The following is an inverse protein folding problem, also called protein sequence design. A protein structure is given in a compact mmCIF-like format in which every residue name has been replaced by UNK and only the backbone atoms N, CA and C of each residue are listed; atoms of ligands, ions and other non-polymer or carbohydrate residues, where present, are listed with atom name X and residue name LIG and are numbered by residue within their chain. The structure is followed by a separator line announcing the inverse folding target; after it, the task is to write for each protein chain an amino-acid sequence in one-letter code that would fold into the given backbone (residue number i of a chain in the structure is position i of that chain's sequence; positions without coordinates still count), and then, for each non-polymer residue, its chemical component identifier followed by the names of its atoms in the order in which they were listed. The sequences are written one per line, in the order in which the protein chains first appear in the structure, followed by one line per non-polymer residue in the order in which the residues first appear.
data_IF_212078598308
#
_entry.id   IF_212078598308
#
_cell.length_a   1.000
_cell.length_b   1.000
_cell.length_c   1.000
_cell.angle_alpha   90.00
_cell.angle_beta   90.00
_cell.angle_gamma   90.00
#
_symmetry.space_group_name_H-M   'P 1'
#
loop_
_entity.id
_entity.type
_entity.pdbx_description
1 polymer ?
#
# COMPACT_ATOMS: atom_id res chain seq x y z
N UNK A 1 -41.46 -10.19 -16.43
CA UNK A 1 -41.00 -10.44 -14.69
C UNK A 1 -40.30 -9.24 -15.49
N UNK A 2 -40.44 -7.80 -14.51
CA UNK A 2 -39.71 -6.64 -14.19
C UNK A 2 -38.37 -6.85 -13.21
N UNK A 3 -37.47 -6.39 -13.60
CA UNK A 3 -36.13 -6.54 -12.92
C UNK A 3 -36.57 -6.11 -11.18
N UNK A 4 -36.26 -6.81 -10.43
CA UNK A 4 -36.30 -6.52 -8.78
C UNK A 4 -35.59 -4.90 -9.29
N UNK A 5 -35.85 -4.24 -8.20
CA UNK A 5 -35.33 -2.62 -7.51
C UNK A 5 -34.26 -2.77 -7.19
N UNK A 6 -32.90 -2.26 -8.04
CA UNK A 6 -31.47 -2.25 -7.52
C UNK A 6 -31.44 -2.21 -6.04
N UNK A 7 -31.39 -2.89 -5.13
CA UNK A 7 -31.23 -1.80 -3.75
C UNK A 7 -30.64 -0.98 -3.60
N UNK A 8 -30.11 0.29 -3.42
CA UNK A 8 -29.23 1.13 -3.40
C UNK A 8 -28.17 0.55 -2.48
N UNK A 9 -26.77 0.42 -3.41
CA UNK A 9 -25.46 -0.30 -2.23
C UNK A 9 -24.90 0.67 -1.73
N UNK A 10 -25.67 0.42 0.40
CA UNK A 10 -25.05 0.91 1.37
C UNK A 10 -23.69 0.84 1.01
N UNK A 11 -23.16 2.40 1.45
CA UNK A 11 -21.82 2.45 1.32
C UNK A 11 -21.41 1.82 2.63
N UNK A 12 -19.98 1.08 2.79
CA UNK A 12 -19.40 0.97 4.11
C UNK A 12 -19.38 2.08 5.00
N UNK A 13 -19.10 3.28 4.69
CA UNK A 13 -19.27 4.44 5.81
C UNK A 13 -19.86 5.95 4.62
N UNK A 14 -21.15 6.06 5.60
CA UNK A 14 -22.02 7.20 4.99
C UNK A 14 -22.09 8.00 6.56
N UNK A 15 -22.11 9.52 6.00
CA UNK A 15 -21.78 10.92 6.50
C UNK A 15 -21.31 10.84 8.15
N UNK A 16 -20.05 10.18 8.28
CA UNK A 16 -19.20 9.97 9.21
C UNK A 16 -19.76 8.72 9.79
N UNK A 17 -20.65 7.68 9.51
CA UNK A 17 -21.06 6.64 10.21
C UNK A 17 -20.77 5.60 9.41
N UNK A 18 -19.72 4.43 10.22
CA UNK A 18 -19.71 3.13 9.94
C UNK A 18 -21.06 2.29 10.01
N UNK A 19 -21.88 1.90 8.81
CA UNK A 19 -22.72 1.10 8.23
C UNK A 19 -22.34 -0.53 8.55
N UNK A 20 -21.58 -0.94 8.15
CA UNK A 20 -21.13 -2.41 8.37
C UNK A 20 -19.74 -2.15 7.25
N UNK A 21 -18.71 -3.48 8.15
CA UNK A 21 -17.33 -3.37 8.25
C UNK A 21 -17.50 -5.22 7.12
N UNK A 22 -16.06 -5.25 6.50
CA UNK A 22 -15.21 -6.53 5.93
C UNK A 22 -14.06 -6.91 6.27
N UNK A 23 -14.25 -7.67 6.45
CA UNK A 23 -12.54 -8.53 7.03
C UNK A 23 -11.55 -7.93 6.07
N UNK A 24 -11.12 -7.53 4.64
CA UNK A 24 -10.61 -7.13 3.96
C UNK A 24 -10.47 -5.52 4.36
N UNK A 25 -11.58 -5.08 5.19
CA UNK A 25 -11.23 -3.61 5.56
C UNK A 25 -10.74 -3.41 7.07
N UNK A 26 -11.07 -4.19 7.42
CA UNK A 26 -10.13 -4.36 8.95
C UNK A 26 -8.78 -4.43 8.92
N UNK A 27 -8.64 -5.87 7.85
CA UNK A 27 -6.77 -5.73 7.31
C UNK A 27 -6.54 -4.62 6.54
N UNK A 28 -7.07 -3.45 5.77
CA UNK A 28 -6.64 -2.35 5.40
C UNK A 28 -6.64 -1.52 6.60
N UNK A 29 -7.43 -1.60 7.07
CA UNK A 29 -7.48 -0.29 8.37
C UNK A 29 -5.86 -0.54 9.40
N UNK A 30 -5.83 -1.88 10.32
CA UNK A 30 -4.45 -2.20 10.71
C UNK A 30 -3.48 -1.65 9.50
N UNK A 31 -3.51 -2.10 8.70
CA UNK A 31 -1.95 -1.32 7.81
C UNK A 31 -1.79 -0.22 7.84
N UNK A 32 -2.72 0.83 7.67
CA UNK A 32 -3.14 2.25 7.32
C UNK A 32 -4.31 2.82 7.45
N UNK A 33 -4.27 3.29 8.82
CA UNK A 33 -5.84 4.08 8.75
C UNK A 33 -6.12 4.72 8.12
N UNK A 34 -4.98 5.76 7.45
CA UNK A 34 -5.40 6.82 6.62
C UNK A 34 -5.48 6.64 5.12
N UNK A 35 -4.95 5.58 4.84
CA UNK A 35 -5.27 4.17 3.74
C UNK A 35 -6.63 4.07 3.33
N UNK A 36 -7.19 3.75 4.43
CA UNK A 36 -8.70 2.86 4.86
C UNK A 36 -9.61 3.94 4.81
N UNK A 37 -8.87 5.38 5.37
CA UNK A 37 -10.11 7.00 5.23
C UNK A 37 -9.70 7.24 3.80
N UNK A 38 -8.99 7.25 3.05
CA UNK A 38 -8.55 7.54 1.69
C UNK A 38 -10.02 6.94 0.92
N UNK A 39 -9.88 5.46 0.86
CA UNK A 39 -10.70 4.21 -0.07
C UNK A 39 -12.34 5.00 0.63
N UNK A 40 -12.51 4.66 1.75
CA UNK A 40 -13.71 4.14 2.56
C UNK A 40 -14.79 5.33 2.90
N UNK A 41 -13.94 6.28 3.55
CA UNK A 41 -14.18 7.93 3.80
C UNK A 41 -14.38 9.12 3.04
N UNK A 42 -13.38 9.37 2.19
CA UNK A 42 -13.23 9.95 0.79
C UNK A 42 -13.54 9.39 0.09
N UNK A 43 -13.86 7.73 -0.49
CA UNK A 43 -13.89 7.57 -1.69
C UNK A 43 -13.56 7.47 -2.57
N UNK A 44 -12.03 7.68 -2.78
CA UNK A 44 -10.90 7.79 -3.57
C UNK A 44 -10.77 6.73 -4.30
N UNK A 45 -10.53 6.85 -6.09
CA UNK A 45 -10.57 5.48 -6.80
C UNK A 45 -9.09 4.88 -6.57
N UNK A 46 -9.34 3.70 -6.32
CA UNK A 46 -7.74 2.99 -6.50
C UNK A 46 -7.75 2.33 -7.88
N UNK A 47 -6.53 2.24 -8.05
CA UNK A 47 -6.11 1.57 -9.55
C UNK A 47 -6.13 0.07 -9.36
N UNK A 48 -6.89 -0.63 -10.22
CA UNK A 48 -6.75 -1.92 -10.21
C UNK A 48 -5.47 -2.77 -10.42
N UNK A 49 -5.29 -3.68 -9.79
CA UNK A 49 -3.83 -4.21 -10.14
C UNK A 49 -4.15 -5.92 -10.88
N UNK A 50 -3.32 -6.43 -11.84
CA UNK A 50 -3.19 -6.94 -12.69
C UNK A 50 -3.30 -8.28 -11.48
N UNK A 51 -2.01 -8.44 -10.73
CA UNK A 51 -2.35 -9.13 -9.57
C UNK A 51 -3.61 -9.85 -9.22
N UNK A 52 -4.55 -8.90 -9.15
CA UNK A 52 -6.24 -9.01 -8.51
C UNK A 52 -7.08 -10.15 -9.47
N UNK A 53 -6.64 -9.92 -10.46
CA UNK A 53 -7.41 -10.65 -12.15
C UNK A 53 -6.72 -12.24 -11.63
N UNK A 54 -5.55 -12.41 -11.97
CA UNK A 54 -5.07 -13.79 -11.45
C UNK A 54 -5.50 -14.57 -10.48
N UNK A 55 -5.75 -13.76 -9.20
CA UNK A 55 -6.47 -14.07 -8.10
C UNK A 55 -7.87 -14.42 -7.91
N UNK A 56 -8.49 -13.74 -8.36
CA UNK A 56 -9.85 -13.64 -9.08
C UNK A 56 -10.41 -15.34 -9.76
N UNK A 57 -9.55 -14.97 -10.98
CA UNK A 57 -9.87 -16.23 -12.04
C UNK A 57 -9.08 -17.90 -10.89
N UNK A 58 -7.87 -17.52 -10.48
CA UNK A 58 -7.89 -19.05 -9.47
C UNK A 58 -8.99 -19.27 -8.38
N UNK A 59 -9.51 -18.57 -7.66
CA UNK A 59 -10.68 -18.49 -7.00
C UNK A 59 -11.71 -19.54 -7.36
N UNK A 60 -12.35 -18.57 -8.70
CA UNK A 60 -13.21 -19.26 -9.36
C UNK A 60 -13.27 -20.71 -10.30
N UNK A 61 -11.75 -21.14 -10.31
CA UNK A 61 -11.72 -22.29 -10.71
C UNK A 61 -11.64 -23.13 -9.39
N UNK A 62 -10.86 -22.83 -8.52
CA UNK A 62 -10.95 -24.04 -7.01
C UNK A 62 -12.50 -24.05 -6.81
N UNK A 63 -13.30 -22.97 -6.50
CA UNK A 63 -14.92 -22.97 -6.52
C UNK A 63 -15.58 -23.92 -6.97
N UNK A 64 -15.20 -24.05 -8.29
CA UNK A 64 -16.36 -24.72 -9.38
C UNK A 64 -15.95 -26.24 -8.99
N UNK A 65 -14.27 -26.71 -8.94
CA UNK A 65 -13.62 -27.61 -9.01
C UNK A 65 -14.28 -28.39 -7.44
N UNK A 66 -14.52 -27.55 -6.01
CA UNK A 66 -14.73 -28.01 -5.06
C UNK A 66 -16.35 -28.31 -5.05
N UNK A 67 -16.84 -27.63 -5.81
CA UNK A 67 -18.39 -27.49 -5.79
C UNK A 67 -18.88 -28.96 -6.38
N UNK A 68 -18.29 -29.05 -7.89
CA UNK A 68 -19.18 -29.96 -9.12
C UNK A 68 -17.88 -31.27 -9.09
N UNK A 69 -16.69 -30.89 -8.65
CA UNK A 69 -15.73 -32.10 -8.30
C UNK A 69 -15.42 -32.38 -10.28
N UNK A 70 -15.55 -31.10 -11.34
CA UNK A 70 -15.38 -30.97 -12.59
C UNK A 70 -13.84 -30.36 -12.63
N UNK A 71 -13.04 -30.74 -13.53
CA UNK A 71 -11.29 -30.76 -13.40
C UNK A 71 -11.23 -29.54 -14.35
N UNK A 72 -11.51 -28.03 -13.86
CA UNK A 72 -11.29 -26.79 -14.53
C UNK A 72 -9.96 -26.22 -14.31
N UNK A 73 -8.95 -26.87 -13.15
CA UNK A 73 -7.88 -26.08 -12.96
C UNK A 73 -6.74 -25.70 -13.77
N UNK A 74 -6.89 -24.30 -13.83
CA UNK A 74 -5.18 -23.95 -14.38
C UNK A 74 -4.14 -24.43 -13.93
N UNK A 75 -2.95 -24.41 -14.47
CA UNK A 75 -1.24 -24.33 -13.79
C UNK A 75 -1.12 -24.13 -12.99
N UNK A 76 -1.76 -22.92 -11.83
CA UNK A 76 -1.88 -21.92 -10.53
C UNK A 76 -2.44 -23.27 -9.80
N UNK A 77 -3.65 -23.34 -9.83
CA UNK A 77 -4.54 -23.89 -9.27
C UNK A 77 -4.38 -25.38 -8.94
N UNK A 78 -4.13 -26.09 -10.26
CA UNK A 78 -3.59 -27.29 -10.30
C UNK A 78 -2.34 -27.84 -9.43
N UNK A 79 -1.59 -27.18 -9.34
CA UNK A 79 -0.72 -27.45 -8.37
C UNK A 79 -0.67 -27.68 -7.36
N UNK A 80 -2.16 -27.17 -6.72
CA UNK A 80 -2.50 -27.19 -5.45
C UNK A 80 -3.37 -28.22 -5.11
N UNK A 81 -4.02 -28.89 -6.23
CA UNK A 81 -5.06 -30.12 -5.84
C UNK A 81 -4.81 -30.84 -5.01
N UNK A 82 -3.58 -31.21 -4.66
CA UNK A 82 -3.26 -32.58 -4.32
C UNK A 82 -3.53 -32.36 -2.59
N UNK A 83 -4.10 -30.85 -2.03
CA UNK A 83 -3.76 -30.36 -0.99
C UNK A 83 -5.28 -29.98 -0.64
N UNK A 84 -5.86 -29.66 -1.67
CA UNK A 84 -7.61 -29.76 -1.82
C UNK A 84 -8.50 -31.12 -1.10
N UNK A 85 -9.45 -30.52 -0.39
CA UNK A 85 -10.43 -31.67 0.18
C UNK A 85 -10.80 -32.65 -1.36
N UNK A 86 -11.68 -33.69 -0.88
CA UNK A 86 -12.56 -34.22 -2.33
C UNK A 86 -13.99 -32.93 -2.21
N UNK A 87 -13.80 -33.38 -3.60
CA UNK A 87 -15.13 -31.99 -3.91
C UNK A 87 -16.29 -32.67 -3.45
N UNK A 88 -17.56 -31.73 -2.80
CA UNK A 88 -18.75 -32.63 -2.24
C UNK A 88 -20.07 -31.58 -1.70
N UNK A 89 -21.35 -31.74 -1.67
CA UNK A 89 -22.18 -31.13 -1.59
C UNK A 89 -22.45 -30.28 0.02
N UNK A 90 -21.01 -31.34 0.67
CA UNK A 90 -21.20 -30.59 2.40
C UNK A 90 -20.39 -30.28 2.27
N UNK A 91 -19.08 -29.50 1.31
CA UNK A 91 -18.25 -28.10 2.02
C UNK A 91 -19.06 -26.82 1.67
N UNK A 92 -18.86 -26.15 2.54
CA UNK A 92 -19.39 -24.56 1.99
C UNK A 92 -18.16 -23.81 1.70
N UNK A 93 -18.82 -23.74 -0.08
CA UNK A 93 -17.31 -23.10 -1.04
C UNK A 93 -17.89 -21.39 -1.28
N UNK A 94 -17.36 -20.26 -1.05
CA UNK A 94 -17.70 -19.40 -1.32
C UNK A 94 -18.86 -18.49 -0.51
N UNK A 95 -18.53 -19.29 0.98
CA UNK A 95 -20.06 -18.98 2.07
C UNK A 95 -19.89 -17.55 2.37
N UNK A 96 -20.86 -16.79 1.87
CA UNK A 96 -21.31 -15.48 2.54
C UNK A 96 -21.91 -15.13 3.82
N UNK A 97 -21.78 -14.36 4.39
CA UNK A 97 -22.23 -13.99 5.94
C UNK A 97 -22.30 -12.58 5.84
N UNK A 98 -23.64 -11.85 5.73
CA UNK A 98 -23.91 -10.76 5.63
C UNK A 98 -25.37 -10.05 6.02
N UNK A 99 -26.57 -10.84 5.44
CA UNK A 99 -27.89 -10.58 5.26
C UNK A 99 -28.69 -11.61 6.05
N UNK A 100 -29.11 -11.15 7.46
CA UNK A 100 -28.59 -10.42 8.31
C UNK A 100 -27.42 -10.87 9.01
N UNK A 101 -26.42 -10.02 8.83
CA UNK A 101 -25.38 -10.71 9.41
C UNK A 101 -24.74 -11.32 11.09
N UNK A 102 -24.62 -12.56 10.89
CA UNK A 102 -24.17 -13.24 12.26
C UNK A 102 -22.89 -12.52 13.02
N UNK A 103 -21.95 -11.94 12.24
CA UNK A 103 -20.98 -11.63 12.75
C UNK A 103 -20.59 -9.90 13.26
N UNK A 104 -21.03 -9.66 14.36
CA UNK A 104 -20.46 -7.92 14.86
C UNK A 104 -19.28 -7.91 15.47
N UNK A 105 -18.33 -6.70 15.41
CA UNK A 105 -17.69 -5.98 15.77
C UNK A 105 -17.95 -4.57 16.24
N UNK A 106 -17.73 -4.29 17.49
CA UNK A 106 -18.15 -3.41 18.04
C UNK A 106 -19.61 -2.69 17.81
N UNK A 107 -20.58 -3.44 17.41
CA UNK A 107 -21.85 -2.96 17.00
C UNK A 107 -22.13 -3.20 15.62
N UNK A 108 -21.44 -3.11 14.88
CA UNK A 108 -20.64 -3.04 13.46
C UNK A 108 -21.09 -3.96 12.59
N UNK A 109 -22.44 -4.55 11.83
CA UNK A 109 -22.26 -5.63 10.93
C UNK A 109 -21.07 -6.25 10.37
N UNK A 110 -20.43 -7.31 10.33
CA UNK A 110 -19.97 -7.27 9.04
C UNK A 110 -20.37 -8.02 7.97
N UNK A 111 -19.74 -8.03 6.62
CA UNK A 111 -19.88 -8.75 5.46
C UNK A 111 -18.61 -8.94 5.11
N UNK A 112 -19.13 -10.55 4.10
CA UNK A 112 -18.06 -11.35 3.44
C UNK A 112 -18.21 -12.21 2.91
N UNK A 113 -17.13 -12.83 2.31
CA UNK A 113 -17.49 -14.50 1.92
C UNK A 113 -15.91 -15.31 2.65
N UNK A 114 -16.12 -16.35 2.75
CA UNK A 114 -15.19 -17.74 3.08
C UNK A 114 -14.74 -18.61 2.10
N UNK A 115 -13.65 -18.34 1.44
CA UNK A 115 -13.57 -19.07 0.49
C UNK A 115 -13.97 -20.59 0.57
N UNK A 116 -13.80 -21.52 1.36
CA UNK A 116 -14.06 -22.81 1.85
C UNK A 116 -13.98 -23.20 3.38
N UNK A 117 -15.35 -23.72 3.78
CA UNK A 117 -15.27 -24.28 5.33
C UNK A 117 -16.15 -25.65 4.93
N UNK A 118 -14.77 -26.68 5.69
CA UNK A 118 -15.18 -28.04 5.94
C UNK A 118 -15.89 -28.51 6.87
N UNK A 119 -16.63 -29.13 7.38
CA UNK A 119 -17.36 -29.86 8.30
C UNK A 119 -17.35 -30.81 8.48
N UNK A 120 -16.26 -31.98 7.45
CA UNK A 120 -15.85 -33.16 7.47
C UNK A 120 -15.39 -34.08 9.33
N UNK A 121 -14.84 -32.96 9.72
CA UNK A 121 -14.20 -33.64 11.16
C UNK A 121 -14.84 -33.14 12.49
N UNK A 122 -16.35 -32.68 11.85
CA UNK A 122 -17.26 -31.29 12.74
C UNK A 122 -17.68 -33.07 14.27
N UNK A 123 -17.42 -34.11 13.83
CA UNK A 123 -17.74 -35.15 14.39
C UNK A 123 -16.91 -35.29 15.88
N UNK A 124 -15.83 -35.26 15.36
CA UNK A 124 -14.64 -34.64 16.32
C UNK A 124 -14.53 -33.56 17.22
N UNK A 125 -15.37 -32.39 16.93
CA UNK A 125 -15.43 -31.42 16.89
C UNK A 125 -14.45 -30.10 16.48
N UNK A 126 -14.23 -30.45 15.25
CA UNK A 126 -13.27 -29.56 14.38
C UNK A 126 -13.83 -29.13 12.84
N UNK A 127 -13.73 -27.96 13.34
CA UNK A 127 -14.02 -27.11 11.62
C UNK A 127 -13.22 -26.83 11.05
N UNK A 128 -12.64 -27.05 9.67
CA UNK A 128 -11.62 -26.67 9.19
C UNK A 128 -12.13 -25.45 8.30
N UNK A 129 -11.27 -24.28 8.29
CA UNK A 129 -11.43 -22.69 7.47
C UNK A 129 -10.22 -21.95 6.71
N UNK A 130 -10.42 -22.47 5.26
CA UNK A 130 -9.74 -22.12 4.36
C UNK A 130 -10.13 -21.02 3.54
N UNK A 131 -8.98 -20.54 3.48
CA UNK A 131 -8.82 -18.95 2.60
C UNK A 131 -7.67 -19.39 2.14
N UNK A 132 -8.13 -19.57 0.66
CA UNK A 132 -6.90 -19.25 -0.64
C UNK A 132 -6.16 -18.02 -0.83
N UNK A 133 -5.49 -18.47 -1.41
CA UNK A 133 -4.23 -17.27 -1.38
C UNK A 133 -3.12 -17.33 -2.77
N UNK A 134 -3.27 -16.30 -3.12
CA UNK A 134 -2.49 -15.94 -4.25
C UNK A 134 -1.27 -15.35 -4.07
N UNK A 135 -0.21 -15.87 -4.70
CA UNK A 135 1.40 -15.24 -4.19
C UNK A 135 2.24 -15.35 -5.13
N UNK A 136 3.16 -13.93 -5.40
CA UNK A 136 4.32 -14.41 -6.23
C UNK A 136 5.56 -15.45 -5.63
N UNK A 137 5.57 -15.36 -4.44
CA UNK A 137 6.59 -15.92 -3.61
C UNK A 137 5.79 -16.77 -2.31
N UNK A 138 5.49 -17.97 -2.22
CA UNK A 138 5.05 -18.13 -0.97
C UNK A 138 6.08 -18.59 -0.02
N UNK A 139 7.55 -18.98 -0.35
CA UNK A 139 8.66 -18.74 0.66
C UNK A 139 8.67 -17.31 1.50
N UNK A 140 8.37 -16.54 0.49
CA UNK A 140 8.71 -15.02 1.21
C UNK A 140 7.42 -14.13 1.68
N UNK A 141 6.70 -14.71 1.31
CA UNK A 141 5.07 -13.93 1.51
C UNK A 141 3.77 -15.22 2.39
N UNK A 142 4.01 -16.07 2.89
CA UNK A 142 3.18 -17.00 3.01
C UNK A 142 3.03 -16.36 4.78
N UNK A 143 2.24 -16.74 5.48
CA UNK A 143 1.75 -16.37 6.96
C UNK A 143 2.64 -17.82 7.82
N UNK A 144 3.30 -17.46 9.21
CA UNK A 144 3.22 -18.81 9.95
C UNK A 144 2.21 -18.95 10.48
N UNK A 145 2.11 -20.52 11.27
CA UNK A 145 0.99 -20.85 11.82
C UNK A 145 0.52 -19.71 13.13
N UNK A 146 1.42 -19.03 13.81
CA UNK A 146 1.48 -18.53 14.86
C UNK A 146 0.60 -17.03 14.28
N UNK A 147 1.11 -16.49 12.92
CA UNK A 147 0.47 -15.41 12.22
C UNK A 147 -0.74 -15.37 11.95
N UNK A 148 -1.81 -16.61 11.66
CA UNK A 148 -2.89 -17.04 11.43
C UNK A 148 -3.69 -16.85 12.49
N UNK A 149 -2.98 -18.06 13.63
CA UNK A 149 -3.81 -17.86 15.15
C UNK A 149 -4.19 -16.35 15.54
N UNK A 150 -3.48 -15.29 15.72
CA UNK A 150 -3.39 -14.00 16.27
C UNK A 150 -3.58 -13.01 15.16
N UNK A 151 -4.86 -12.15 15.46
CA UNK A 151 -5.52 -10.51 15.34
C UNK A 151 -4.07 -9.84 15.31
N UNK A 152 -3.44 -9.92 15.80
CA UNK A 152 -2.37 -8.68 15.87
C UNK A 152 -1.45 -9.19 14.59
N UNK A 153 -1.87 -9.56 13.71
CA UNK A 153 -1.10 -10.09 12.63
C UNK A 153 -1.85 -9.96 11.23
N UNK A 154 -1.55 -9.19 10.23
CA UNK A 154 -2.20 -9.08 8.98
C UNK A 154 -3.12 -10.62 7.97
N UNK A 155 -2.43 -11.79 8.51
CA UNK A 155 -2.89 -12.91 8.09
C UNK A 155 -4.21 -13.11 9.26
N UNK A 156 -3.72 -13.47 10.63
CA UNK A 156 -4.70 -13.67 11.62
C UNK A 156 -5.83 -12.69 11.69
N UNK A 157 -5.80 -11.53 11.73
CA UNK A 157 -6.72 -10.55 11.38
C UNK A 157 -8.52 -11.46 10.89
N UNK A 158 -8.17 -12.17 9.49
CA UNK A 158 -9.08 -12.65 8.39
C UNK A 158 -9.42 -13.98 8.85
N UNK A 159 -8.24 -14.80 9.20
CA UNK A 159 -8.55 -16.16 9.76
C UNK A 159 -9.38 -16.28 11.41
N UNK A 160 -9.05 -15.28 12.14
CA UNK A 160 -9.78 -15.15 13.54
C UNK A 160 -11.13 -14.45 13.62
N UNK A 161 -11.73 -13.59 12.01
CA UNK A 161 -13.03 -13.11 11.75
C UNK A 161 -13.86 -14.21 11.35
N UNK A 162 -13.11 -15.22 10.59
CA UNK A 162 -13.86 -16.36 9.83
C UNK A 162 -13.90 -17.26 10.46
N UNK A 163 -12.94 -17.30 11.72
CA UNK A 163 -13.43 -18.50 12.63
C UNK A 163 -14.28 -17.91 13.90
N UNK A 164 -14.57 -16.37 13.83
CA UNK A 164 -15.79 -16.09 14.78
C UNK A 164 -16.85 -16.14 14.32
N UNK A 165 -16.86 -16.09 13.30
CA UNK A 165 -18.04 -16.34 12.31
C UNK A 165 -18.98 -17.80 12.66
N UNK A 166 -17.70 -18.86 12.62
CA UNK A 166 -17.91 -20.16 12.83
C UNK A 166 -18.75 -20.56 14.29
N UNK A 167 -17.53 -20.09 15.36
CA UNK A 167 -18.15 -20.23 16.76
C UNK A 167 -19.43 -19.32 16.85
N UNK A 168 -20.07 -18.31 16.34
CA UNK A 168 -21.27 -17.32 16.20
C UNK A 168 -22.33 -18.56 15.24
N UNK A 169 -22.29 -19.41 14.62
CA UNK A 169 -22.88 -20.55 14.14
C UNK A 169 -23.19 -21.92 14.39
N UNK A 170 -23.43 -21.53 16.39
CA UNK A 170 -23.04 -23.12 17.11
C UNK A 170 -24.39 -23.88 16.63
N UNK A 171 -25.43 -23.42 15.90
CA UNK A 171 -26.26 -24.43 15.79
C UNK A 171 -26.26 -25.08 14.30
N UNK A 172 -25.43 -24.84 13.50
CA UNK A 172 -24.82 -25.03 12.13
C UNK A 172 -23.79 -25.83 12.47
N UNK A 173 -22.82 -25.97 13.46
CA UNK A 173 -21.89 -26.39 13.94
C UNK A 173 -21.56 -26.81 15.69
N UNK A 174 -23.14 -27.83 15.68
CA UNK A 174 -22.83 -28.26 17.15
C UNK A 174 -21.64 -28.64 17.24
N UNK A 175 -21.28 -28.90 18.55
CA UNK A 175 -20.01 -29.54 19.01
C UNK A 175 -18.78 -28.89 18.89
N UNK A 176 -18.86 -27.63 18.37
CA UNK A 176 -17.53 -27.20 17.80
C UNK A 176 -16.59 -27.05 18.88
N UNK A 177 -14.93 -27.54 18.80
CA UNK A 177 -14.21 -27.09 20.02
C UNK A 177 -13.09 -26.48 19.50
N UNK A 178 -12.53 -26.91 18.47
CA UNK A 178 -11.25 -26.44 17.81
C UNK A 178 -11.80 -26.16 16.32
N UNK A 179 -10.75 -25.23 15.67
CA UNK A 179 -10.82 -24.49 14.46
C UNK A 179 -9.59 -25.02 13.78
N UNK A 180 -9.39 -25.23 12.84
CA UNK A 180 -8.34 -25.21 11.90
C UNK A 180 -8.11 -24.33 11.12
N UNK A 181 -7.67 -22.92 11.04
CA UNK A 181 -7.22 -22.15 10.55
C UNK A 181 -6.41 -21.91 9.38
N UNK A 182 -6.56 -21.86 7.89
CA UNK A 182 -5.49 -22.48 6.41
C UNK A 182 -5.99 -21.63 6.14
N UNK A 183 -4.61 -20.91 6.11
CA UNK A 183 -3.76 -20.33 4.06
C UNK A 183 -3.52 -21.22 3.46
N UNK A 184 -4.36 -21.88 2.28
CA UNK A 184 -3.88 -22.35 0.78
C UNK A 184 -3.34 -21.50 0.03
N UNK A 185 -1.79 -21.16 0.10
CA UNK A 185 -0.99 -20.39 -1.18
C UNK A 185 -1.23 -21.10 -2.36
N UNK A 186 -0.89 -20.40 -3.34
CA UNK A 186 -0.79 -20.69 -4.91
C UNK A 186 0.37 -19.89 -5.24
N UNK A 187 1.17 -20.57 -5.96
CA UNK A 187 2.63 -19.81 -6.43
C UNK A 187 2.14 -19.31 -8.10
N UNK A 188 2.33 -17.87 -8.11
CA UNK A 188 1.66 -17.25 -9.12
C UNK A 188 3.20 -16.79 -10.42
N UNK A 189 4.17 -17.02 -9.35
CA UNK A 189 5.30 -16.67 -10.19
C UNK A 189 6.16 -18.04 -10.45
N UNK A 190 7.36 -17.92 -11.33
CA UNK A 190 8.56 -19.31 -10.73
C UNK A 190 7.26 -20.66 -10.62
N UNK A 191 8.26 -21.45 -10.17
CA UNK A 191 8.01 -22.75 -10.14
C UNK A 191 6.42 -22.88 -9.33
N UNK A 192 5.51 -23.81 -10.20
CA UNK A 192 4.25 -23.48 -9.97
C UNK A 192 4.16 -24.50 -8.11
N UNK A 193 3.80 -23.82 -7.42
CA UNK A 193 4.22 -24.61 -6.28
C UNK A 193 2.60 -24.31 -5.58
N UNK A 194 2.19 -25.16 -4.13
CA UNK A 194 0.96 -24.65 -3.41
C UNK A 194 1.84 -25.16 -1.89
N UNK A 195 1.13 -24.53 -1.10
CA UNK A 195 1.39 -24.99 0.58
C UNK A 195 0.04 -24.24 1.21
N UNK A 196 -0.22 -25.50 1.99
CA UNK A 196 -1.09 -25.60 2.70
C UNK A 196 -0.36 -24.86 4.07
N UNK A 197 -0.38 -23.83 4.83
CA UNK A 197 -0.95 -22.90 6.53
C UNK A 197 -1.34 -23.27 7.30
N UNK A 198 -1.42 -24.03 7.98
CA UNK A 198 -2.34 -24.71 8.81
C UNK A 198 -2.33 -24.35 10.39
N UNK A 199 -3.04 -23.69 11.19
CA UNK A 199 -3.10 -23.36 12.80
C UNK A 199 -4.64 -23.76 13.37
N UNK A 200 -3.90 -25.35 14.30
CA UNK A 200 -5.28 -25.52 15.42
C UNK A 200 -5.61 -24.55 16.53
N UNK A 201 -6.77 -23.89 16.59
CA UNK A 201 -7.00 -23.15 17.84
C UNK A 201 -8.43 -23.55 18.31
N UNK A 202 -8.50 -22.69 19.51
CA UNK A 202 -9.78 -23.29 20.19
C UNK A 202 -11.25 -22.39 20.19
N UNK A 203 -12.33 -22.89 20.00
CA UNK A 203 -13.44 -22.19 20.05
C UNK A 203 -13.05 -20.64 20.83
N UNK A 204 -12.89 -21.22 22.23
CA UNK A 204 -12.50 -20.01 23.18
C UNK A 204 -11.31 -18.83 22.58
N UNK A 205 -10.10 -19.46 22.14
CA UNK A 205 -8.90 -18.42 22.03
C UNK A 205 -9.63 -17.50 20.59
N UNK A 206 -10.31 -17.98 19.70
CA UNK A 206 -10.92 -17.17 18.78
C UNK A 206 -11.93 -15.98 19.01
N UNK A 207 -12.73 -16.29 20.36
CA UNK A 207 -13.72 -15.27 21.34
C UNK A 207 -12.49 -14.15 21.56
N UNK A 208 -11.65 -14.72 22.12
CA UNK A 208 -10.82 -14.23 23.24
C UNK A 208 -9.71 -12.95 22.34
N UNK A 209 -9.03 -13.66 21.06
CA UNK A 209 -8.71 -12.77 20.21
C UNK A 209 -9.40 -11.18 19.15
N UNK A 210 -11.05 -12.11 19.04
CA UNK A 210 -11.76 -11.49 18.52
C UNK A 210 -12.14 -10.14 19.26
N UNK A 211 -12.41 -10.37 20.80
CA UNK A 211 -12.68 -9.04 21.91
C UNK A 211 -11.41 -7.87 21.97
N UNK A 212 -10.18 -8.62 22.20
CA UNK A 212 -8.94 -8.34 22.67
C UNK A 212 -8.29 -7.47 21.77
N UNK A 213 -8.87 -7.86 20.11
CA UNK A 213 -7.80 -7.04 18.95
C UNK A 213 -9.28 -6.50 18.02
N UNK A 214 -10.40 -7.13 17.87
CA UNK A 214 -11.19 -6.40 16.44
C UNK A 214 -11.97 -5.85 17.19
N UNK A 215 -12.52 -6.18 18.21
CA UNK A 215 -13.49 -5.05 18.78
C UNK A 215 -12.52 -3.71 19.05
N UNK A 216 -12.03 -3.40 19.54
CA UNK A 216 -11.56 -1.96 20.10
C UNK A 216 -11.00 -1.74 18.32
N UNK A 217 -10.21 -2.38 17.42
CA UNK A 217 -10.24 -1.98 16.69
C UNK A 217 -11.64 -1.44 15.67
N UNK A 218 -12.14 -2.59 15.38
CA UNK A 218 -14.00 -2.10 14.61
C UNK A 218 -14.49 -0.37 15.80
N UNK A 219 -14.30 -0.26 17.25
CA UNK A 219 -14.59 1.11 18.03
C UNK A 219 -13.83 2.26 17.35
N UNK A 220 -12.28 1.79 16.60
CA UNK A 220 -11.13 3.38 16.33
C UNK A 220 -11.99 3.36 15.31
N UNK A 221 -11.92 2.47 13.89
CA UNK A 221 -12.66 2.49 12.88
C UNK A 221 -14.03 3.48 12.58
N UNK A 222 -14.70 3.49 13.87
CA UNK A 222 -16.26 4.45 14.04
C UNK A 222 -15.52 5.69 13.81
N UNK A 223 -14.32 5.67 14.91
CA UNK A 223 -13.82 7.05 15.64
C UNK A 223 -13.20 7.79 14.33
N UNK A 224 -12.77 7.34 13.11
CA UNK A 224 -12.02 7.52 12.46
C UNK A 224 -13.00 7.94 11.15
N UNK A 225 -14.36 7.24 11.19
CA UNK A 225 -15.33 6.78 10.01
C UNK A 225 -15.64 8.99 10.25
N UNK A 226 -15.67 9.42 10.92
CA UNK A 226 -15.55 10.61 11.71
C UNK A 226 -14.92 11.84 11.42
N UNK A 227 -13.87 11.23 11.11
CA UNK A 227 -12.84 12.15 10.68
C UNK A 227 -13.32 13.26 9.77
N UNK A 228 -13.28 14.45 10.03
CA UNK A 228 -13.38 15.32 8.67
C UNK A 228 -12.69 16.10 7.62
N UNK A 229 -11.27 15.18 7.77
CA UNK A 229 -9.85 15.89 7.22
C UNK A 229 -8.80 14.06 7.23
N UNK A 230 -8.28 14.35 6.41
CA UNK A 230 -6.79 12.99 6.31
C UNK A 230 -5.83 13.53 7.34
N UNK A 231 -5.78 14.64 7.94
CA UNK A 231 -4.77 14.89 8.81
C UNK A 231 -4.96 14.80 10.21
N UNK A 232 -6.45 14.65 10.36
CA UNK A 232 -7.10 13.50 11.25
C UNK A 232 -6.63 12.39 12.01
N UNK A 233 -6.43 11.45 10.81
CA UNK A 233 -6.38 10.11 10.68
C UNK A 233 -4.91 10.25 10.82
N UNK A 234 -4.39 8.66 11.38
CA UNK A 234 -2.71 8.28 11.68
C UNK A 234 -2.37 7.70 10.60
N UNK A 235 -0.82 7.96 9.67
CA UNK A 235 -0.62 7.37 8.51
C UNK A 235 0.09 5.78 9.42
N UNK A 236 0.64 5.22 8.66
CA UNK A 236 1.56 4.23 8.43
C UNK A 236 2.64 4.13 7.63
N UNK A 237 4.06 4.95 7.74
CA UNK A 237 4.49 4.96 7.03
C UNK A 237 5.50 3.73 6.27
N UNK A 238 5.63 3.22 7.68
CA UNK A 238 5.75 1.11 7.00
C UNK A 238 5.25 0.73 5.81
N UNK A 239 3.66 1.35 5.85
CA UNK A 239 3.04 0.30 5.00
C UNK A 239 3.07 1.15 3.45
N UNK A 240 3.78 1.97 3.51
CA UNK A 240 3.72 3.20 2.01
C UNK A 240 3.82 2.34 0.99
N UNK A 241 4.92 1.49 1.38
CA UNK A 241 5.50 0.27 0.19
C UNK A 241 5.21 -0.97 0.16
N UNK A 242 3.92 -1.21 1.02
CA UNK A 242 3.64 -3.21 1.10
C UNK A 242 2.79 -2.92 -0.55
N UNK A 243 3.21 -4.34 -0.83
CA UNK A 243 2.14 -4.98 -2.26
C UNK A 243 2.56 -4.19 -2.77
N UNK A 244 3.27 -3.35 -3.39
CA UNK A 244 3.59 -2.74 -4.61
C UNK A 244 3.34 -1.31 -4.85
N UNK A 245 3.52 -0.84 -3.30
CA UNK A 245 2.83 1.01 -2.95
C UNK A 245 1.63 1.14 -2.92
N UNK A 246 1.03 2.37 -1.83
CA UNK A 246 0.43 2.66 -1.64
C UNK A 246 -0.33 3.16 -2.90
N UNK A 247 -1.48 3.31 -3.18
CA UNK A 247 -2.25 3.94 -4.17
C UNK A 247 -2.57 5.36 -3.96
N UNK A 248 -2.71 6.07 -2.37
CA UNK A 248 -3.02 7.21 -1.72
C UNK A 248 -2.03 7.75 -1.61
N UNK A 249 -0.75 7.78 -2.12
CA UNK A 249 0.47 8.33 -1.50
C UNK A 249 0.39 9.61 -1.79
N UNK A 250 0.12 10.16 -3.00
CA UNK A 250 -0.16 11.62 -3.69
C UNK A 250 -0.85 12.23 -2.55
N UNK A 251 -2.08 11.92 -2.37
CA UNK A 251 -2.92 12.69 -1.60
C UNK A 251 -2.35 12.69 -0.32
N UNK A 252 -2.23 11.78 0.41
CA UNK A 252 -1.65 11.54 1.97
C UNK A 252 -0.30 12.46 2.14
N UNK A 253 0.75 12.73 1.41
CA UNK A 253 1.56 13.71 1.12
C UNK A 253 1.43 15.35 0.93
N UNK A 254 0.48 15.24 0.00
CA UNK A 254 -0.35 16.81 -0.04
C UNK A 254 -1.20 17.24 1.29
N UNK A 255 -2.10 16.17 1.78
CA UNK A 255 -2.37 16.78 3.08
C UNK A 255 -1.83 17.39 4.23
N UNK A 256 -0.52 16.33 4.32
CA UNK A 256 0.82 17.13 5.33
C UNK A 256 1.17 18.06 4.68
N UNK A 257 1.34 18.43 3.94
CA UNK A 257 1.91 19.96 3.11
C UNK A 257 0.81 20.92 3.75
N UNK A 258 -0.06 20.86 3.57
CA UNK A 258 -1.32 21.74 4.40
C UNK A 258 -1.41 22.38 5.83
N UNK A 259 -0.91 21.77 6.45
CA UNK A 259 -0.63 21.77 7.97
C UNK A 259 0.07 22.60 8.81
N UNK A 260 1.28 22.91 7.95
CA UNK A 260 2.06 23.85 8.54
C UNK A 260 2.25 25.16 8.39
N UNK A 261 1.91 26.26 9.38
CA UNK A 261 2.06 27.80 9.25
C UNK A 261 3.30 27.74 8.89
N UNK A 262 3.53 29.83 7.93
CA UNK A 262 5.11 29.78 7.60
C UNK A 262 5.84 30.15 9.25
N UNK A 263 6.71 29.72 9.80
CA UNK A 263 7.18 30.37 10.87
C UNK A 263 8.60 31.17 10.57
N UNK A 264 8.52 32.32 10.74
CA UNK A 264 9.95 33.30 10.17
C UNK A 264 11.25 32.78 11.07
N UNK A 265 12.56 33.34 9.69
CA UNK A 265 13.46 32.32 10.03
C UNK A 265 14.70 33.27 10.71
N UNK A 266 14.11 34.75 11.88
CA UNK A 266 14.80 35.84 12.53
C UNK A 266 15.57 34.72 13.49
N UNK A 267 15.14 33.68 14.27
CA UNK A 267 16.10 33.87 15.50
C UNK A 267 16.76 32.14 15.71
N UNK A 268 17.58 31.77 14.71
CA UNK A 268 18.53 30.61 14.75
C UNK A 268 19.62 30.95 14.07
N UNK A 269 20.39 31.56 14.24
CA UNK A 269 21.62 31.95 13.29
C UNK A 269 22.34 31.87 14.97
N UNK A 270 22.61 31.37 15.96
CA UNK A 270 23.87 31.78 16.97
C UNK A 270 24.24 30.03 17.29
N UNK A 271 25.57 30.00 17.36
CA UNK A 271 26.15 28.44 17.99
C UNK A 271 26.35 27.31 16.75
N UNK A 272 26.57 27.31 16.06
CA UNK A 272 27.89 26.02 16.03
C UNK A 272 28.53 25.74 16.92
N UNK A 273 28.81 24.49 16.79
CA UNK A 273 29.93 23.57 16.89
C UNK A 273 30.36 22.00 17.21
N UNK A 274 30.66 21.35 15.80
CA UNK A 274 31.65 20.68 16.59
C UNK A 274 31.41 19.00 17.21
N UNK A 275 31.27 18.19 16.27
CA UNK A 275 32.04 16.23 16.40
C UNK A 275 32.34 15.54 15.70
N UNK A 276 33.24 15.25 15.23
CA UNK A 276 33.76 14.05 14.29
C UNK A 276 33.97 12.63 15.07
N UNK A 277 33.57 11.84 14.01
CA UNK A 277 34.67 10.36 14.42
C UNK A 277 34.44 9.50 13.12
N UNK A 278 35.48 8.78 12.45
CA UNK A 278 35.23 8.22 11.37
C UNK A 278 34.29 6.80 11.04
N UNK A 279 34.06 6.10 10.02
CA UNK A 279 33.75 4.68 9.99
C UNK A 279 34.49 3.15 9.54
N UNK A 280 33.65 2.14 10.00
CA UNK A 280 34.05 0.82 9.22
C UNK A 280 32.81 0.46 8.35
N UNK A 281 32.90 -0.14 7.43
CA UNK A 281 31.87 -0.86 6.43
C UNK A 281 31.03 -1.66 6.46
N UNK A 282 30.20 -2.01 6.24
CA UNK A 282 29.45 -3.45 5.64
C UNK A 282 28.87 -3.37 4.53
N UNK A 283 28.81 -4.85 3.77
CA UNK A 283 28.61 -4.75 2.53
C UNK A 283 27.13 -4.92 1.64
N UNK A 284 27.12 -4.80 0.36
CA UNK A 284 26.02 -4.73 -0.19
C UNK A 284 24.50 -5.05 -0.28
N UNK A 285 23.58 -5.18 -0.78
CA UNK A 285 22.35 -5.41 -0.75
C UNK A 285 21.58 -5.55 -2.41
N UNK A 286 20.43 -6.26 -2.67
CA UNK A 286 20.68 -6.82 -4.16
C UNK A 286 18.74 -6.45 -4.05
N UNK A 287 18.27 -6.59 -5.25
CA UNK A 287 17.37 -5.77 -5.88
C UNK A 287 15.81 -6.63 -5.57
N UNK A 288 14.66 -5.70 -5.82
CA UNK A 288 13.19 -5.61 -5.35
C UNK A 288 12.07 -6.36 -6.23
N UNK A 289 11.48 -7.16 -5.91
CA UNK A 289 10.41 -8.12 -6.75
C UNK A 289 9.05 -7.90 -6.06
N UNK A 290 8.12 -7.35 -6.33
CA UNK A 290 6.13 -7.25 -6.15
C UNK A 290 6.02 -8.23 -5.35
N UNK A 291 4.93 -7.92 -3.77
CA UNK A 291 4.21 -8.95 -3.12
C UNK A 291 2.97 -8.45 -3.08
N UNK A 292 2.65 -9.58 -2.25
CA UNK A 292 0.60 -10.51 -2.38
C UNK A 292 -0.38 -9.02 -2.34
N UNK A 293 -1.12 -9.57 -2.82
CA UNK A 293 -2.64 -8.50 -3.17
C UNK A 293 -3.77 -8.81 -2.09
N UNK A 294 -4.28 -7.91 -1.33
CA UNK A 294 -5.55 -7.67 -0.37
C UNK A 294 -6.35 -7.96 -1.57
N UNK A 295 -7.46 -9.20 -1.32
CA UNK A 295 -8.76 -9.56 -2.70
C UNK A 295 -9.38 -7.89 -1.92
N UNK A 296 -10.27 -7.59 -2.86
CA UNK A 296 -11.18 -6.16 -2.95
C UNK A 296 -12.61 -6.50 -2.20
N UNK A 297 -13.00 -5.45 -1.42
CA UNK A 297 -14.53 -5.89 -1.82
C UNK A 297 -15.16 -5.86 -3.11
N UNK A 298 -16.08 -6.58 -3.24
CA UNK A 298 -16.46 -7.37 -4.73
C UNK A 298 -17.46 -5.85 -5.12
N UNK A 299 -16.91 -5.48 -6.91
CA UNK A 299 -18.02 -5.67 -7.75
C UNK A 299 -17.05 -6.22 -9.29
N UNK A 300 -18.32 -6.59 -9.90
CA UNK A 300 -18.76 -7.25 -10.95
C UNK A 300 -17.70 -6.58 -12.19
N UNK A 301 -17.41 -7.31 -13.11
CA UNK A 301 -16.33 -7.39 -14.43
C UNK A 301 -16.83 -6.75 -15.51
N UNK A 302 -16.51 -6.29 -16.55
CA UNK A 302 -15.87 -6.37 -18.09
C UNK A 302 -14.68 -5.67 -18.74
N UNK A 303 -14.34 -6.32 -19.42
CA UNK A 303 -12.93 -6.03 -20.15
C UNK A 303 -12.43 -5.06 -21.29
N UNK A 304 -11.45 -4.35 -21.64
CA UNK A 304 -10.67 -4.50 -22.98
C UNK A 304 -9.92 -3.53 -22.78
N UNK A 305 -8.88 -4.48 -23.74
CA UNK A 305 -7.53 -3.86 -24.69
C UNK A 305 -6.45 -3.19 -24.11
N UNK A 306 -5.59 -3.10 -25.06
CA UNK A 306 -4.30 -4.05 -25.69
C UNK A 306 -2.68 -2.83 -25.85
N UNK A 307 -1.72 -3.19 -25.30
CA UNK A 307 -0.29 -2.22 -25.56
C UNK A 307 0.28 -1.74 -27.05
N UNK A 308 1.68 -1.36 -27.31
CA UNK A 308 2.39 -1.55 -28.24
C UNK A 308 3.39 -0.20 -27.59
N UNK A 309 4.57 0.24 -28.13
CA UNK A 309 6.15 0.25 -27.56
C UNK A 309 6.74 1.68 -27.98
N UNK A 310 8.04 1.64 -27.31
CA UNK A 310 9.57 1.77 -27.38
C UNK A 310 10.07 3.42 -28.48
N UNK A 311 11.22 3.64 -28.25
CA UNK A 311 12.64 3.81 -28.45
C UNK A 311 13.31 4.85 -28.04
N UNK A 312 14.86 4.85 -28.04
CA UNK A 312 15.99 5.07 -27.75
C UNK A 312 16.49 6.97 -28.45
N UNK A 313 17.31 7.47 -28.10
CA UNK A 313 18.48 7.21 -27.73
C UNK A 313 19.66 8.87 -27.84
N UNK A 314 20.42 9.17 -27.03
CA UNK A 314 21.98 10.09 -27.07
C UNK A 314 21.89 11.35 -27.09
N UNK A 315 22.72 12.36 -26.72
CA UNK A 315 24.13 11.64 -26.48
C UNK A 315 24.85 12.68 -25.17
N UNK A 316 26.15 12.02 -24.77
CA UNK A 316 26.59 12.12 -23.66
C UNK A 316 27.69 13.69 -23.95
N UNK A 317 28.07 14.61 -22.79
CA UNK A 317 29.00 15.45 -23.01
C UNK A 317 30.16 15.42 -21.78
N UNK A 318 31.28 15.77 -22.05
CA UNK A 318 32.35 16.08 -20.99
C UNK A 318 32.59 16.23 -19.46
N UNK A 319 32.99 15.61 -18.29
CA UNK A 319 33.03 15.51 -17.43
C UNK A 319 33.97 16.56 -16.94
N UNK A 320 34.12 17.27 -15.57
CA UNK A 320 34.78 18.36 -15.30
C UNK A 320 35.79 17.22 -13.83
N UNK A 321 36.87 17.28 -13.73
CA UNK A 321 37.56 16.70 -12.58
C UNK A 321 37.07 16.63 -11.22
N UNK A 322 36.74 15.44 -10.60
CA UNK A 322 36.08 15.03 -9.53
C UNK A 322 36.79 14.99 -7.85
N UNK A 323 38.29 16.12 -8.06
CA UNK A 323 38.61 16.57 -7.10
C UNK A 323 38.21 18.35 -6.57
N UNK A 324 37.37 18.82 -7.54
CA UNK A 324 37.00 20.29 -7.22
C UNK A 324 35.21 20.44 -6.79
N UNK A 325 34.80 19.45 -6.76
CA UNK A 325 33.24 19.18 -6.34
C UNK A 325 33.24 18.53 -4.53
N UNK A 326 34.18 17.66 -4.14
CA UNK A 326 34.15 17.31 -2.71
C UNK A 326 34.05 18.03 -1.87
N UNK A 327 34.14 19.65 -2.14
CA UNK A 327 33.49 20.44 -0.34
C UNK A 327 31.92 20.15 -0.14
N UNK A 328 31.90 18.54 0.24
CA UNK A 328 30.59 18.29 0.51
C UNK A 328 29.89 19.08 1.65
N UNK A 329 28.91 20.02 0.89
CA UNK A 329 27.30 20.21 1.45
C UNK A 329 26.33 19.30 2.02
N UNK A 330 26.14 18.92 3.54
CA UNK A 330 25.51 18.42 4.20
C UNK A 330 23.81 18.21 3.60
N UNK A 331 24.09 17.99 2.16
CA UNK A 331 22.90 17.51 1.47
C UNK A 331 22.99 16.53 0.78
N UNK A 332 21.38 15.61 1.14
CA UNK A 332 20.73 14.34 0.75
C UNK A 332 19.51 14.92 0.10
N UNK A 333 19.86 14.30 -0.92
CA UNK A 333 19.06 14.58 -2.34
C UNK A 333 18.21 13.24 -2.78
N UNK A 334 16.62 12.90 -2.45
CA UNK A 334 16.13 11.95 -2.79
C UNK A 334 15.13 12.62 -4.10
N UNK A 335 15.45 11.80 -5.31
CA UNK A 335 14.64 12.05 -6.45
C UNK A 335 13.90 11.00 -7.05
N UNK A 336 12.55 11.23 -6.84
CA UNK A 336 11.13 10.12 -7.16
C UNK A 336 11.06 8.87 -6.33
N UNK A 337 11.81 9.17 -5.38
CA UNK A 337 11.87 8.20 -4.01
C UNK A 337 11.56 8.60 -2.46
N UNK A 338 11.08 8.17 -1.90
CA UNK A 338 10.86 8.58 -0.49
C UNK A 338 12.00 7.70 0.33
N UNK A 339 12.65 8.85 1.11
CA UNK A 339 13.32 8.31 2.11
C UNK A 339 12.86 7.63 3.94
N UNK A 340 13.62 6.91 4.04
CA UNK A 340 13.21 5.79 5.36
C UNK A 340 13.18 6.80 6.53
N UNK A 341 13.44 8.23 6.67
CA UNK A 341 14.15 9.45 7.84
C UNK A 341 13.79 10.91 6.87
N UNK A 342 13.23 11.27 8.03
CA UNK A 342 12.47 12.59 7.67
C UNK A 342 13.13 13.45 6.65
N UNK A 343 12.49 13.97 5.93
CA UNK A 343 13.19 14.76 4.34
C UNK A 343 12.05 15.56 3.98
N UNK A 344 12.77 16.72 4.01
CA UNK A 344 11.90 18.32 3.93
C UNK A 344 11.60 18.23 2.45
N UNK A 345 10.57 18.51 1.65
CA UNK A 345 10.20 18.62 -0.10
C UNK A 345 11.29 20.24 -0.70
N UNK A 346 12.13 19.51 -1.80
CA UNK A 346 12.57 20.74 -2.44
C UNK A 346 12.03 21.56 -3.59
N UNK A 347 10.55 21.15 -3.41
CA UNK A 347 9.54 22.17 -4.20
C UNK A 347 9.64 23.64 -3.69
N UNK A 348 9.47 23.30 -2.12
CA UNK A 348 9.37 24.68 -1.66
C UNK A 348 11.10 25.54 -1.58
N UNK A 349 11.69 25.36 -1.68
CA UNK A 349 13.15 25.68 -2.20
C UNK A 349 13.28 26.47 -3.58
N UNK A 350 12.71 25.56 -4.33
CA UNK A 350 12.79 25.71 -5.99
C UNK A 350 11.63 26.63 -6.28
N UNK A 351 10.72 27.03 -5.73
CA UNK A 351 9.69 28.59 -5.68
C UNK A 351 10.38 29.25 -4.95
N UNK A 352 10.72 29.63 -4.43
CA UNK A 352 11.56 30.43 -3.74
C UNK A 352 13.21 30.70 -4.90
N UNK A 353 13.58 30.13 -5.48
CA UNK A 353 14.41 30.37 -6.23
C UNK A 353 14.34 30.76 -7.87
N UNK A 354 12.86 30.30 -7.76
CA UNK A 354 12.11 31.16 -9.07
C UNK A 354 11.78 32.51 -9.36
N UNK A 355 10.87 32.67 -7.84
CA UNK A 355 10.25 33.81 -7.41
C UNK A 355 11.41 35.22 -7.34
N UNK A 356 12.88 34.25 -6.98
CA UNK A 356 13.80 35.64 -7.08
C UNK A 356 14.36 36.04 -8.58
N UNK A 357 14.43 35.00 -8.97
CA UNK A 357 14.73 35.57 -10.69
C UNK A 357 13.53 36.06 -11.58
N UNK A 358 12.46 35.94 -11.55
CA UNK A 358 11.00 36.71 -11.67
C UNK A 358 11.04 37.88 -11.50
N UNK A 359 11.63 38.40 -9.91
CA UNK A 359 11.80 39.87 -9.46
C UNK A 359 13.20 40.59 -9.95
N UNK A 360 14.24 39.82 -9.77
CA UNK A 360 14.87 40.54 -10.36
C UNK A 360 15.37 40.59 -12.15
N UNK A 361 14.49 40.02 -12.77
CA UNK A 361 14.49 39.93 -14.38
C UNK A 361 13.33 40.74 -14.73
N UNK A 362 12.41 40.78 -13.46
CA UNK A 362 11.08 41.36 -14.02
C UNK A 362 10.34 40.70 -14.51
N UNK A 363 10.30 39.80 -15.00
CA UNK A 363 8.82 38.53 -15.67
C UNK A 363 8.14 37.87 -14.38
N UNK A 364 6.98 37.53 -15.64
CA UNK A 364 5.99 36.66 -14.15
C UNK A 364 6.37 35.47 -14.22
N UNK A 365 6.68 34.78 -14.98
CA UNK A 365 7.34 33.55 -16.04
C UNK A 365 8.49 33.49 -15.97
N UNK A 366 9.41 32.59 -15.51
CA UNK A 366 10.82 32.46 -16.25
C UNK A 366 11.08 31.88 -17.65
N UNK A 367 9.80 30.76 -18.11
CA UNK A 367 9.76 29.93 -18.81
C UNK A 367 9.03 30.85 -19.81
N UNK A 368 8.60 31.81 -20.01
CA UNK A 368 7.83 32.53 -21.10
C UNK A 368 8.69 33.65 -21.10
N UNK A 369 9.63 33.79 -20.82
CA UNK A 369 9.94 35.19 -20.89
C UNK A 369 10.33 35.94 -22.22
N UNK A 370 10.31 37.05 -22.47
CA UNK A 370 10.86 37.69 -23.60
C UNK A 370 12.02 37.49 -24.15
N UNK A 371 12.38 37.33 -25.60
CA UNK A 371 13.50 37.43 -26.40
C UNK A 371 14.25 38.55 -26.32
N UNK A 372 14.08 39.53 -25.68
CA UNK A 372 15.03 40.76 -25.65
C UNK A 372 15.52 40.55 -24.04
N UNK A 373 15.23 39.46 -23.19
CA UNK A 373 15.11 39.07 -21.48
C UNK A 373 16.70 38.71 -21.40
N UNK A 374 17.45 38.66 -20.32
CA UNK A 374 18.29 37.79 -20.37
C UNK A 374 17.67 36.42 -19.90
N UNK A 375 16.48 35.93 -19.97
CA UNK A 375 16.17 34.64 -19.42
C UNK A 375 15.04 33.82 -20.73
N UNK A 376 15.82 34.94 -21.94
CA UNK A 376 14.84 34.21 -23.19
C UNK A 376 14.98 32.77 -23.72
N UNK A 377 14.02 32.12 -24.49
CA UNK A 377 13.65 31.12 -24.64
C UNK A 377 14.64 30.22 -24.41
N UNK A 378 14.51 29.49 -23.70
CA UNK A 378 15.61 28.24 -22.86
C UNK A 378 16.76 28.63 -22.42
N UNK A 379 17.16 29.69 -22.14
CA UNK A 379 18.33 30.70 -21.29
C UNK A 379 17.82 30.31 -19.82
N UNK A 380 16.83 30.46 -19.34
CA UNK A 380 16.14 30.17 -17.69
C UNK A 380 16.65 29.14 -17.26
N UNK A 381 16.68 28.04 -18.00
CA UNK A 381 17.57 27.10 -17.58
C UNK A 381 19.11 27.06 -17.04
N UNK A 382 19.33 27.45 -17.55
CA UNK A 382 21.13 27.82 -17.45
C UNK A 382 21.60 29.03 -16.20
N UNK A 383 20.29 29.99 -16.01
CA UNK A 383 20.19 31.01 -15.23
C UNK A 383 19.75 30.57 -13.54
N UNK A 384 18.63 29.65 -13.76
CA UNK A 384 18.22 28.63 -12.22
C UNK A 384 19.18 27.44 -11.86
N UNK A 385 20.05 26.62 -12.79
CA UNK A 385 20.87 26.09 -12.91
C UNK A 385 22.34 27.56 -11.67
N UNK A 386 22.43 27.95 -12.84
CA UNK A 386 23.21 28.68 -12.03
C UNK A 386 22.81 29.48 -10.39
N UNK A 387 21.76 30.23 -10.13
CA UNK A 387 21.26 30.82 -9.15
C UNK A 387 21.28 29.54 -8.32
N UNK A 388 20.69 28.33 -8.31
CA UNK A 388 20.85 27.53 -7.66
C UNK A 388 22.30 26.46 -6.81
N UNK A 389 23.59 26.78 -7.51
CA UNK A 389 24.03 26.44 -7.54
C UNK A 389 25.13 27.36 -6.73
N UNK A 390 24.83 28.58 -6.82
CA UNK A 390 25.59 29.99 -6.10
C UNK A 390 24.81 30.11 -4.81
N UNK A 391 23.68 29.84 -4.67
CA UNK A 391 23.11 29.17 -3.16
C UNK A 391 22.19 27.82 -3.10
N UNK A 392 23.22 27.19 -2.83
CA UNK A 392 22.27 25.90 -2.54
C UNK A 392 21.39 25.76 -0.55
N UNK A 393 20.45 25.14 -0.77
CA UNK A 393 19.51 24.98 0.06
C UNK A 393 20.66 24.63 1.24
N UNK A 394 20.18 24.92 2.40
CA UNK A 394 20.64 24.52 4.07
C UNK A 394 21.36 22.96 3.43
N UNK A 395 22.17 22.35 4.68
CA UNK A 395 22.38 21.19 4.71
C UNK A 395 21.70 20.59 5.36
N UNK A 396 21.21 19.38 4.58
CA UNK A 396 19.98 18.54 5.01
C UNK A 396 19.49 17.55 3.96
N UNK A 397 18.12 16.66 4.14
CA UNK A 397 17.83 15.80 3.33
C UNK A 397 16.68 16.22 2.65
N UNK A 398 16.26 16.34 1.58
CA UNK A 398 15.34 16.76 0.64
C UNK A 398 14.73 15.89 -0.20
N UNK A 399 13.44 15.81 -0.70
CA UNK A 399 12.75 14.88 -1.51
C UNK A 399 12.06 15.43 -2.75
N UNK A 400 12.77 15.57 -3.79
CA UNK A 400 12.27 16.21 -4.95
C UNK A 400 11.59 15.16 -5.97
N UNK A 401 10.13 15.35 -5.76
CA UNK A 401 9.03 14.44 -5.84
C UNK A 401 8.16 15.32 -7.13
N UNK A 402 7.77 14.04 -8.24
CA UNK A 402 7.30 14.56 -9.34
C UNK A 402 8.23 15.14 -10.67
N UNK A 403 9.58 14.64 -10.68
CA UNK A 403 10.42 15.48 -11.10
C UNK A 403 10.22 16.05 -12.61
N UNK A 404 9.58 14.53 -13.30
CA UNK A 404 9.24 14.74 -14.77
C UNK A 404 7.59 15.56 -15.16
N UNK A 405 6.94 16.06 -14.26
CA UNK A 405 5.92 16.75 -14.35
C UNK A 405 6.43 18.41 -14.33
N UNK A 406 7.77 18.83 -13.46
CA UNK A 406 8.47 19.93 -14.01
C UNK A 406 9.73 20.06 -13.94
N UNK A 407 9.58 21.03 -15.51
CA UNK A 407 10.59 21.54 -15.68
C UNK A 407 11.64 22.25 -14.88
N UNK A 408 11.53 22.97 -13.96
CA UNK A 408 11.65 23.45 -12.78
C UNK A 408 12.19 22.65 -11.83
N UNK A 409 11.77 21.78 -11.78
CA UNK A 409 12.25 20.57 -10.33
C UNK A 409 13.55 19.90 -11.12
N UNK A 410 13.08 19.61 -12.33
CA UNK A 410 14.08 18.80 -13.45
C UNK A 410 15.87 20.04 -13.11
N UNK A 411 16.10 20.80 -13.43
CA UNK A 411 16.83 22.26 -13.72
C UNK A 411 17.47 22.30 -12.07
N UNK A 412 16.51 21.95 -11.04
CA UNK A 412 16.87 22.19 -9.78
C UNK A 412 17.65 20.81 -9.51
N UNK A 413 17.08 19.61 -9.63
CA UNK A 413 17.81 18.34 -9.04
C UNK A 413 19.33 18.35 -10.13
N UNK A 414 18.84 18.30 -11.39
CA UNK A 414 20.54 18.40 -11.98
C UNK A 414 21.75 19.65 -11.83
N UNK A 415 20.88 20.67 -10.71
CA UNK A 415 22.05 21.87 -10.43
C UNK A 415 22.36 21.19 -9.00
N UNK A 416 21.89 20.70 -8.33
CA UNK A 416 21.94 20.48 -7.12
C UNK A 416 22.63 18.62 -6.67
N UNK A 417 22.42 17.87 -7.81
CA UNK A 417 23.29 16.49 -7.67
C UNK A 417 25.00 16.20 -7.37
N UNK A 418 25.65 17.55 -8.63
CA UNK A 418 26.96 17.53 -8.02
C UNK A 418 27.29 18.09 -6.47
N UNK A 419 26.65 18.91 -6.07
CA UNK A 419 26.80 19.06 -4.68
C UNK A 419 26.41 18.07 -2.96
N UNK A 420 25.44 17.07 -4.09
CA UNK A 420 25.40 15.98 -3.14
C UNK A 420 26.33 14.69 -3.01
N UNK A 421 27.08 14.37 -1.42
CA UNK A 421 28.08 14.00 -1.57
C UNK A 421 27.61 12.32 -2.02
N UNK A 422 28.91 11.34 -1.88
CA UNK A 422 28.56 10.11 -2.52
C UNK A 422 27.98 9.32 -1.64
N UNK A 423 26.82 8.75 -2.16
CA UNK A 423 25.62 7.86 -1.89
C UNK A 423 25.06 8.54 -0.89
N UNK A 424 24.89 10.25 -1.37
CA UNK A 424 23.50 10.99 -0.61
C UNK A 424 22.43 11.46 -1.99
N UNK A 425 22.80 11.16 -3.24
CA UNK A 425 21.89 11.58 -4.04
C UNK A 425 21.36 9.88 -4.49
N UNK A 426 19.95 9.96 -4.14
CA UNK A 426 19.13 8.81 -4.61
C UNK A 426 18.02 9.42 -5.45
N UNK A 427 17.59 8.03 -6.99
CA UNK A 427 17.03 8.75 -7.59
C UNK A 427 15.87 6.89 -7.79
N UNK A 428 14.80 7.04 -7.56
CA UNK A 428 14.03 6.30 -7.88
C UNK A 428 13.86 5.68 -9.48
N UNK A 429 13.73 4.51 -9.57
CA UNK A 429 13.75 4.05 -10.95
C UNK A 429 12.06 3.75 -11.05
N UNK A 430 11.40 4.55 -11.97
CA UNK A 430 10.18 4.13 -12.15
C UNK A 430 9.30 2.63 -12.73
#
# INVERSE_FOLDING_TARGET
MSPAPETPESHAVEDGVLRHLSVSQLRRFALCERAWFFSKVLRLPERPSKAREVGTATHAQLEHYLRTGADVLGPIAAAGKHLLPAPGADLLVEEHFGEPSPLFADGVPLTGFIDLVNPRQLAEGVLRVTDHKTTSSITRYAATPEQLASAGHDAGIQMVGYGYWAVLAAERFPGLKWLELEHLYFQTRGTREARSVVTTVSAEHVRDEWRARIDPMARRMRDVARATSPNQVKPSWSACQKYGGCPFQTQCLNAQSQGKPPMSLVNRITKSATSTMAPTPAPAAPEQELAAVLPPDAPQSDPALASAPASDEAPRRKRRTKAEMEAAHGLSLFVDCVPNCPAEPLAGYVGRMVAKIEQECGVVDIRVAPNDSPLAYGKWKGVLAATIRAEPPEPGTYAALGVAGSELMQVAVEALEPLCGAGHFVRGVR
#
